data_IF_650196849368
#
_entry.id   IF_650196849368
#
_cell.length_a   1.000
_cell.length_b   1.000
_cell.length_c   1.000
_cell.angle_alpha   90.00
_cell.angle_beta   90.00
_cell.angle_gamma   90.00
#
_symmetry.space_group_name_H-M   'P 1'
#
loop_
_entity.id
_entity.type
_entity.pdbx_description
1 polymer ?
#
# COMPACT_ATOMS: atom_id res chain seq x y z
N UNK A 1 -3.65 -9.49 8.88
CA UNK A 1 -3.10 -8.88 8.08
C UNK A 1 -2.70 -10.44 7.11
N UNK A 2 -3.35 -10.80 5.60
CA UNK A 2 -3.29 -11.86 5.14
C UNK A 2 -1.89 -12.86 4.82
N UNK A 3 -1.75 -13.76 4.72
CA UNK A 3 -0.27 -14.59 4.82
C UNK A 3 0.24 -14.52 3.56
N UNK A 4 -0.88 -13.91 2.22
CA UNK A 4 -0.40 -14.07 0.90
C UNK A 4 0.43 -12.52 0.84
N UNK A 5 0.22 -11.40 1.55
CA UNK A 5 0.56 -10.12 1.97
C UNK A 5 2.43 -10.47 2.05
N UNK A 6 2.43 -11.43 3.19
CA UNK A 6 3.93 -11.20 3.66
C UNK A 6 4.40 -12.27 2.98
N UNK A 7 4.19 -12.88 2.22
CA UNK A 7 5.48 -13.55 1.18
C UNK A 7 6.00 -12.04 0.38
N UNK A 8 5.68 -11.46 -0.19
CA UNK A 8 6.31 -9.91 -0.26
C UNK A 8 6.68 -8.63 0.31
N UNK A 9 6.60 -9.17 1.80
CA UNK A 9 6.97 -8.06 2.55
C UNK A 9 8.62 -8.08 2.25
N UNK A 10 9.36 -6.75 2.52
CA UNK A 10 10.71 -6.21 3.06
C UNK A 10 11.26 -6.17 4.22
N UNK A 11 12.23 -5.81 4.57
CA UNK A 11 12.67 -5.50 5.75
C UNK A 11 12.77 -4.00 5.77
N UNK A 12 12.34 -3.02 6.16
CA UNK A 12 12.23 -1.53 6.11
C UNK A 12 14.04 -1.42 6.05
N UNK A 13 14.41 -2.04 6.88
CA UNK A 13 16.08 -1.69 7.61
C UNK A 13 17.10 -1.88 6.39
N UNK A 14 16.41 -3.39 6.08
CA UNK A 14 17.86 -4.01 4.86
C UNK A 14 17.45 -3.69 3.78
N UNK A 15 16.29 -3.14 3.24
CA UNK A 15 15.46 -3.42 2.02
C UNK A 15 15.10 -4.13 0.94
N UNK A 16 14.92 -4.07 -0.19
CA UNK A 16 13.77 -5.18 -0.75
C UNK A 16 14.93 -6.43 -1.29
N UNK A 17 15.58 -6.35 -1.01
CA UNK A 17 16.40 -7.97 -1.04
C UNK A 17 15.84 -8.76 -0.06
N UNK A 18 15.43 -7.93 1.43
CA UNK A 18 15.51 -8.80 2.41
C UNK A 18 13.98 -9.31 2.49
N UNK A 19 13.58 -10.44 2.46
CA UNK A 19 11.92 -10.79 2.91
C UNK A 19 12.02 -10.75 4.37
N UNK A 20 10.82 -10.73 4.75
CA UNK A 20 10.41 -10.47 6.10
C UNK A 20 9.71 -11.88 6.70
N UNK A 21 9.91 -13.25 7.65
CA UNK A 21 9.14 -14.18 7.64
C UNK A 21 8.78 -13.93 9.02
N UNK A 22 7.60 -14.13 8.86
CA UNK A 22 6.32 -14.09 9.90
C UNK A 22 6.35 -15.58 10.87
N UNK A 23 6.08 -14.50 12.01
CA UNK A 23 6.10 -15.52 13.49
C UNK A 23 4.44 -15.12 14.14
N UNK A 24 3.26 -16.25 13.62
CA UNK A 24 2.25 -15.84 14.03
C UNK A 24 2.15 -16.49 15.47
N UNK A 25 1.27 -15.72 16.51
CA UNK A 25 1.05 -16.12 17.96
C UNK A 25 -0.22 -16.17 17.42
N UNK A 26 -1.44 -15.70 16.78
CA UNK A 26 -3.00 -15.87 16.99
C UNK A 26 -3.31 -15.67 15.15
N UNK A 27 -3.84 -16.77 14.58
CA UNK A 27 -4.42 -16.96 13.23
C UNK A 27 -6.01 -16.62 12.94
N UNK A 28 -6.77 -16.25 12.58
CA UNK A 28 -8.10 -16.44 12.01
C UNK A 28 -8.61 -16.65 10.58
N UNK A 29 -9.02 -16.75 9.83
CA UNK A 29 -9.09 -16.95 8.56
C UNK A 29 -8.04 -17.20 7.40
N UNK A 30 -6.82 -17.79 7.91
CA UNK A 30 -5.56 -17.60 7.22
C UNK A 30 -5.70 -16.63 7.21
N UNK A 31 -5.68 -15.20 8.08
CA UNK A 31 -5.00 -13.84 8.67
C UNK A 31 -4.07 -14.18 9.98
N UNK A 32 -3.16 -13.34 10.21
CA UNK A 32 -2.35 -13.30 11.35
C UNK A 32 -3.12 -11.63 11.91
N UNK A 33 -3.41 -12.19 13.17
CA UNK A 33 -4.33 -11.27 13.95
C UNK A 33 -3.15 -10.42 14.94
N UNK A 34 -2.49 -11.76 15.41
CA UNK A 34 -1.17 -10.83 16.04
C UNK A 34 0.33 -12.23 15.74
N UNK A 35 1.17 -11.30 16.28
CA UNK A 35 2.60 -11.73 15.83
C UNK A 35 3.09 -10.66 15.72
N UNK A 36 4.50 -11.17 14.94
CA UNK A 36 5.53 -10.52 14.18
C UNK A 36 6.42 -10.79 12.90
N UNK A 37 6.89 -9.93 12.37
CA UNK A 37 7.40 -10.13 11.30
C UNK A 37 8.99 -9.94 11.38
N UNK A 38 9.94 -11.12 11.62
CA UNK A 38 11.36 -10.80 11.67
C UNK A 38 12.62 -10.97 10.45
N UNK A 39 13.48 -10.28 10.14
CA UNK A 39 14.58 -10.19 9.63
C UNK A 39 15.49 -11.24 9.42
N UNK A 40 15.96 -11.87 8.51
CA UNK A 40 17.24 -12.81 8.91
C UNK A 40 17.86 -12.38 8.64
N UNK A 41 18.69 -11.22 8.23
CA UNK A 41 19.61 -10.64 7.93
C UNK A 41 19.94 -9.45 9.26
N UNK A 42 18.77 -8.33 9.80
CA UNK A 42 19.65 -7.58 10.52
C UNK A 42 18.77 -8.02 11.80
N UNK A 43 17.89 -8.99 11.89
CA UNK A 43 17.39 -9.22 12.86
C UNK A 43 16.08 -8.62 13.28
N UNK A 44 15.97 -7.69 13.12
CA UNK A 44 14.89 -6.46 13.62
C UNK A 44 13.44 -7.51 13.37
N UNK A 45 12.75 -7.32 14.69
CA UNK A 45 11.46 -7.34 14.62
C UNK A 45 10.13 -6.48 14.58
N UNK A 46 9.12 -7.01 13.54
CA UNK A 46 8.24 -5.70 13.34
C UNK A 46 7.05 -5.82 13.87
N UNK A 47 5.96 -5.86 14.79
CA UNK A 47 4.95 -6.27 15.89
C UNK A 47 3.57 -6.22 14.60
N UNK A 48 2.61 -7.59 14.96
CA UNK A 48 1.56 -7.12 14.20
C UNK A 48 0.43 -7.24 14.98
N UNK A 49 -0.13 -6.75 15.61
CA UNK A 49 -1.18 -6.33 16.27
C UNK A 49 -2.75 -5.94 15.81
N UNK A 50 -3.76 -6.89 15.79
CA UNK A 50 -5.28 -6.60 14.93
C UNK A 50 -4.89 -6.60 13.64
N UNK A 51 -4.19 -7.38 12.80
CA UNK A 51 -3.98 -7.71 11.58
C UNK A 51 -3.41 -6.28 10.96
N UNK A 52 -2.67 -5.25 12.07
CA UNK A 52 -1.49 -4.15 11.33
C UNK A 52 0.06 -4.61 11.76
N UNK A 53 0.13 -4.50 10.52
CA UNK A 53 1.77 -4.51 11.15
C UNK A 53 2.71 -3.44 10.91
N UNK A 54 3.63 -2.86 12.22
CA UNK A 54 4.20 -1.66 12.52
C UNK A 54 5.57 -1.93 11.75
N UNK A 55 5.32 -1.70 10.25
CA UNK A 55 6.87 -1.57 9.36
C UNK A 55 7.72 -0.27 9.80
N UNK A 56 7.79 0.37 10.74
CA UNK A 56 8.28 1.45 10.83
C UNK A 56 9.94 1.51 11.12
N UNK A 57 11.04 2.09 10.92
CA UNK A 57 11.86 2.05 10.93
C UNK A 57 12.94 3.83 10.32
N UNK A 58 13.21 3.91 12.01
CA UNK A 58 13.21 3.47 13.14
C UNK A 58 12.01 2.77 13.93
N UNK A 59 11.83 2.03 14.57
CA UNK A 59 10.74 2.15 15.56
C UNK A 59 9.91 3.17 16.46
N UNK A 60 8.89 3.76 16.20
CA UNK A 60 8.24 5.03 16.86
C UNK A 60 7.23 4.47 18.43
N UNK A 61 6.98 5.35 19.01
CA UNK A 61 6.09 4.85 20.23
C UNK A 61 5.23 4.37 19.42
N UNK A 62 4.60 3.13 20.24
CA UNK A 62 3.20 2.70 19.77
C UNK A 62 2.07 3.78 20.52
N UNK A 63 1.26 3.93 19.25
CA UNK A 63 -0.02 4.69 19.15
C UNK A 63 -0.69 4.15 20.61
N UNK A 64 -0.60 5.24 21.99
CA UNK A 64 -1.44 5.41 22.53
C UNK A 64 -3.19 4.94 22.40
N UNK A 65 -3.75 3.68 23.03
CA UNK A 65 -4.88 3.59 22.44
C UNK A 65 -5.96 4.69 22.66
N UNK A 66 -5.51 5.50 23.99
CA UNK A 66 -6.18 6.59 24.27
C UNK A 66 -6.38 7.96 23.90
N UNK A 67 -5.40 7.97 22.52
CA UNK A 67 -5.19 9.46 22.06
C UNK A 67 -5.48 9.16 20.49
N UNK A 68 -5.67 7.97 20.49
CA UNK A 68 -6.80 8.05 19.08
C UNK A 68 -8.01 9.25 19.34
N UNK A 69 -7.80 9.99 19.00
CA UNK A 69 -9.20 10.68 18.49
C UNK A 69 -9.85 10.28 17.42
N UNK A 70 -11.16 9.89 18.13
CA UNK A 70 -12.23 9.23 17.13
C UNK A 70 -12.52 9.88 16.16
N UNK A 71 -12.53 11.23 15.52
CA UNK A 71 -12.89 12.30 15.10
C UNK A 71 -12.37 12.46 14.00
N UNK A 72 -11.71 11.34 12.98
CA UNK A 72 -11.92 11.28 11.70
C UNK A 72 -13.06 10.78 11.27
N UNK A 73 -13.66 11.61 11.05
CA UNK A 73 -14.96 11.88 10.37
C UNK A 73 -14.87 10.66 9.63
N UNK A 74 -15.88 9.89 9.42
CA UNK A 74 -16.43 8.91 8.35
C UNK A 74 -16.69 10.02 6.79
N UNK A 75 -15.59 10.97 6.09
CA UNK A 75 -15.63 11.30 4.88
C UNK A 75 -16.48 10.20 4.11
N UNK A 76 -17.66 10.84 3.56
CA UNK A 76 -18.57 9.70 2.78
C UNK A 76 -17.90 8.87 2.40
N UNK A 77 -17.90 7.27 2.18
CA UNK A 77 -17.58 6.19 1.66
C UNK A 77 -18.56 6.80 0.07
N UNK A 78 -16.94 7.18 -0.72
CA UNK A 78 -17.85 7.44 -2.42
C UNK A 78 -17.61 6.20 -3.04
N UNK A 79 -18.43 5.13 -3.35
CA UNK A 79 -18.02 4.38 -4.53
C UNK A 79 -17.87 4.74 -5.83
N UNK A 80 -18.53 6.11 -5.74
CA UNK A 80 -18.18 6.55 -7.51
C UNK A 80 -16.73 7.03 -7.57
N UNK A 81 -15.78 7.57 -6.24
CA UNK A 81 -13.90 7.73 -5.96
C UNK A 81 -13.79 5.88 -6.20
N UNK A 82 -14.10 5.34 -5.76
CA UNK A 82 -13.61 4.12 -5.53
C UNK A 82 -13.64 3.35 -7.18
N UNK A 83 -14.79 3.47 -7.76
CA UNK A 83 -14.56 3.18 -9.21
C UNK A 83 -14.10 3.65 -10.06
N UNK A 84 -14.00 5.09 -9.74
CA UNK A 84 -12.77 6.00 -10.81
C UNK A 84 -11.27 5.33 -10.38
N UNK A 85 -11.21 5.33 -9.13
CA UNK A 85 -9.45 5.04 -8.97
C UNK A 85 -9.40 3.52 -9.39
N UNK A 86 -10.59 3.01 -9.54
CA UNK A 86 -10.62 1.13 -10.18
C UNK A 86 -9.99 1.23 -11.50
N UNK A 87 -11.06 1.91 -12.19
CA UNK A 87 -11.21 2.35 -13.92
C UNK A 87 -9.42 2.94 -14.13
N UNK A 88 -8.94 4.07 -13.15
CA UNK A 88 -7.79 4.81 -13.03
C UNK A 88 -6.48 3.51 -13.20
N UNK A 89 -6.58 2.82 -12.27
CA UNK A 89 -5.41 1.55 -12.00
C UNK A 89 -5.81 0.80 -13.31
N UNK A 90 -6.59 0.63 -13.78
CA UNK A 90 -7.19 -0.29 -14.82
C UNK A 90 -7.11 -1.48 -14.64
N UNK A 91 -8.12 -1.85 -13.50
CA UNK A 91 -8.50 -3.23 -12.27
C UNK A 91 -9.53 -3.31 -12.53
N UNK A 92 -9.99 -4.65 -12.90
CA UNK A 92 -10.98 -4.96 -13.41
C UNK A 92 -11.73 -6.44 -12.41
N UNK A 93 -10.64 -6.97 -12.17
CA UNK A 93 -10.89 -8.33 -10.93
C UNK A 93 -9.79 -8.81 -11.05
N UNK A 94 -9.72 -10.34 -10.48
CA UNK A 94 -8.55 -11.40 -10.30
C UNK A 94 -7.57 -11.09 -9.25
N UNK A 95 -6.47 -12.14 -9.52
CA UNK A 95 -5.69 -11.79 -7.96
C UNK A 95 -4.76 -11.09 -8.09
N UNK A 96 -4.31 -10.60 -6.90
CA UNK A 96 -3.17 -9.66 -7.16
C UNK A 96 -3.18 -8.74 -6.07
N UNK A 97 -2.10 -7.78 -5.63
CA UNK A 97 -1.92 -6.41 -4.54
C UNK A 97 -2.49 -5.38 -4.94
N UNK A 98 -3.27 -4.45 -5.00
CA UNK A 98 -3.32 -3.01 -4.85
C UNK A 98 -2.68 -2.58 -3.94
N UNK A 99 -1.76 -1.47 -4.19
CA UNK A 99 -1.25 -0.54 -2.77
C UNK A 99 -1.60 0.71 -3.19
N UNK A 100 -2.46 1.11 -1.92
CA UNK A 100 -2.97 2.60 -1.68
C UNK A 100 -2.20 3.17 0.02
N UNK A 101 -1.54 4.75 -0.60
CA UNK A 101 -0.76 5.09 0.29
C UNK A 101 -1.72 6.17 0.12
N UNK A 102 -1.41 6.87 1.82
CA UNK A 102 -1.95 8.19 1.92
C UNK A 102 -3.38 8.36 2.23
N UNK A 103 -3.98 9.37 2.03
CA UNK A 103 -5.36 9.87 1.93
C UNK A 103 -6.43 8.70 1.25
N UNK A 104 -5.95 7.99 -0.52
CA UNK A 104 -5.99 7.04 -1.06
C UNK A 104 -6.76 5.61 -0.36
N UNK A 105 -5.65 5.52 1.22
CA UNK A 105 -6.16 4.25 1.48
C UNK A 105 -7.80 4.14 2.17
N UNK A 106 -8.75 5.94 2.21
CA UNK A 106 -10.27 5.87 2.91
C UNK A 106 -10.85 4.79 2.07
N UNK A 107 -9.95 4.40 0.77
CA UNK A 107 -11.14 3.75 -0.43
C UNK A 107 -11.18 2.12 -0.39
N UNK A 108 -9.87 1.66 -0.09
CA UNK A 108 -9.77 0.23 0.21
C UNK A 108 -10.89 -0.53 0.92
N UNK A 109 -12.15 -0.62 1.40
CA UNK A 109 -12.98 -0.98 1.38
C UNK A 109 -14.07 -1.09 0.26
N UNK A 110 -14.46 -0.20 0.05
CA UNK A 110 -15.13 -0.24 -1.49
C UNK A 110 -14.71 -0.54 -2.25
N UNK A 111 -13.25 -0.19 -2.51
CA UNK A 111 -12.30 -1.34 -3.98
C UNK A 111 -12.68 -2.62 -3.50
N UNK A 112 -12.44 -2.81 -2.35
CA UNK A 112 -12.45 -4.84 -2.16
C UNK A 112 -13.81 -5.33 -2.62
N UNK A 113 -14.87 -4.20 -2.13
CA UNK A 113 -16.17 -4.28 -2.42
C UNK A 113 -16.50 -4.65 -4.25
N UNK A 114 -16.13 -3.63 -4.84
CA UNK A 114 -16.28 -3.49 -6.37
C UNK A 114 -15.52 -4.10 -7.23
N UNK A 115 -14.40 -4.54 -6.69
CA UNK A 115 -12.90 -5.28 -7.55
C UNK A 115 -12.80 -6.89 -6.64
N UNK A 116 -13.38 -8.03 -7.40
CA UNK A 116 -13.58 -9.29 -7.21
C UNK A 116 -11.77 -9.81 -7.11
N UNK A 117 -11.63 -10.98 -5.86
CA UNK A 117 -10.57 -11.06 -6.22
C UNK A 117 -9.29 -10.35 -6.18
N UNK A 118 -9.07 -9.11 -5.50
CA UNK A 118 -8.40 -8.27 -5.37
C UNK A 118 -7.67 -7.99 -3.61
N UNK A 119 -6.73 -8.09 -3.44
CA UNK A 119 -6.18 -7.77 -2.29
C UNK A 119 -5.99 -6.02 -2.32
N UNK A 120 -6.01 -5.48 -0.88
CA UNK A 120 -5.36 -4.40 -0.77
C UNK A 120 -4.58 -3.80 0.07
N UNK A 121 -3.63 -3.45 0.00
CA UNK A 121 -2.72 -3.21 0.89
C UNK A 121 -2.61 -1.40 1.38
N UNK A 122 -3.26 -1.11 2.42
CA UNK A 122 -3.16 -0.09 2.72
C UNK A 122 -1.99 0.49 3.32
N UNK A 123 -1.46 1.68 3.22
CA UNK A 123 0.17 1.89 3.58
C UNK A 123 -0.12 3.66 4.26
N UNK A 124 0.45 3.70 4.87
CA UNK A 124 0.87 5.37 5.71
C UNK A 124 1.24 5.41 7.13
N UNK A 125 1.27 6.59 7.79
CA UNK A 125 2.22 6.54 8.91
C UNK A 125 0.72 6.59 10.38
N UNK A 126 0.04 6.39 9.96
CA UNK A 126 -1.70 6.68 11.56
C UNK A 126 -2.47 5.47 10.34
N UNK A 127 -2.06 4.34 11.05
CA UNK A 127 -2.81 2.72 9.99
C UNK A 127 -3.78 2.25 11.36
N UNK A 128 -3.84 2.96 12.54
CA UNK A 128 -4.28 2.43 13.91
C UNK A 128 -5.80 2.84 14.07
N UNK A 129 -6.26 2.06 15.10
CA UNK A 129 -7.68 1.96 15.27
C UNK A 129 -8.85 1.50 14.02
N UNK A 130 -8.34 1.48 12.96
CA UNK A 130 -9.29 1.15 11.46
C UNK A 130 -9.43 -0.44 11.79
N UNK A 131 -10.89 -0.27 11.21
CA UNK A 131 -11.33 -2.14 11.71
C UNK A 131 -10.45 -3.03 10.42
N UNK A 132 -10.40 -4.27 10.68
CA UNK A 132 -9.81 -5.25 10.30
C UNK A 132 -10.64 -6.38 9.39
N UNK A 133 -10.48 -5.39 8.17
CA UNK A 133 -11.77 -5.89 6.85
C UNK A 133 -10.72 -7.01 6.11
N UNK A 134 -11.69 -8.21 5.51
CA UNK A 134 -11.08 -9.25 4.80
C UNK A 134 -10.98 -8.31 3.60
N UNK A 135 -9.82 -8.60 2.85
CA UNK A 135 -8.99 -8.25 1.18
C UNK A 135 -8.20 -6.84 2.10
N UNK A 136 -8.28 -6.74 2.66
CA UNK A 136 -7.80 -5.42 3.53
C UNK A 136 -6.32 -5.83 4.12
N UNK A 137 -5.36 -5.15 3.95
CA UNK A 137 -3.71 -5.61 4.67
C UNK A 137 -3.21 -4.16 5.14
N UNK A 138 -3.31 -4.09 6.32
CA UNK A 138 -2.61 -2.96 6.22
C UNK A 138 -1.33 -2.49 7.23
N UNK A 139 -0.45 -1.59 6.27
CA UNK A 139 0.60 -1.44 6.94
C UNK A 139 1.23 -0.10 7.59
N UNK A 140 1.95 0.16 8.55
CA UNK A 140 2.38 1.19 9.10
C UNK A 140 3.54 1.35 8.58
N UNK A 141 4.21 2.71 7.90
CA UNK A 141 5.07 2.87 7.49
C UNK A 141 5.60 4.49 7.54
N UNK A 142 6.77 4.62 7.78
CA UNK A 142 6.93 6.37 8.08
C UNK A 142 7.59 6.84 6.64
N UNK A 143 8.26 6.11 6.52
CA UNK A 143 8.93 5.94 4.84
C UNK A 143 8.70 5.24 3.89
N UNK A 144 9.24 4.86 2.62
CA UNK A 144 9.52 3.42 1.56
C UNK A 144 8.33 3.25 1.64
N UNK A 145 8.20 2.40 1.12
CA UNK A 145 7.47 0.81 0.63
C UNK A 145 8.34 -0.61 0.62
N UNK A 146 7.45 -1.15 2.05
CA UNK A 146 8.51 -2.56 2.36
C UNK A 146 7.81 -3.53 1.47
N UNK A 147 7.78 -3.86 0.13
CA UNK A 147 7.47 -4.41 -0.49
C UNK A 147 8.73 -4.84 -1.90
N UNK A 148 8.75 -6.57 -1.94
CA UNK A 148 9.73 -6.42 -2.90
C UNK A 148 8.94 -6.01 -3.89
N UNK A 149 10.14 -6.02 -4.85
CA UNK A 149 9.93 -5.55 -6.11
C UNK A 149 9.48 -6.14 -7.46
N UNK A 150 8.08 -5.23 -8.17
CA UNK A 150 7.32 -6.33 -9.01
C UNK A 150 6.44 -7.21 -8.37
N UNK A 151 5.59 -6.54 -7.33
CA UNK A 151 5.20 -7.07 -6.92
C UNK A 151 3.16 -6.45 -6.80
N UNK A 152 2.80 -6.03 -6.76
CA UNK A 152 1.55 -5.21 -7.09
C UNK A 152 1.20 -4.96 -8.11
N UNK A 153 0.09 -4.89 -8.45
CA UNK A 153 -0.64 -4.55 -9.93
C UNK A 153 -0.92 -3.22 -10.07
N UNK A 154 -0.94 -2.46 -8.76
CA UNK A 154 -1.59 -0.93 -9.10
C UNK A 154 -1.15 -0.64 -7.97
N UNK A 155 -0.43 0.46 -7.68
CA UNK A 155 -0.22 2.07 -6.94
C UNK A 155 -1.21 3.20 -6.77
N UNK A 156 -1.60 3.64 -5.82
CA UNK A 156 -2.32 4.45 -5.90
C UNK A 156 -1.27 5.55 -4.87
N UNK A 157 -0.80 6.69 -5.21
CA UNK A 157 -0.29 7.72 -3.85
C UNK A 157 -1.22 8.69 -3.90
N UNK A 158 -1.66 9.23 -3.16
CA UNK A 158 -1.87 10.33 -2.56
C UNK A 158 -1.80 10.83 -1.29
N UNK A 159 -0.41 11.51 -1.59
CA UNK A 159 -0.02 12.39 -0.30
C UNK A 159 0.33 13.46 -0.25
N UNK A 160 0.54 14.83 0.47
CA UNK A 160 0.80 16.16 0.04
C UNK A 160 2.46 16.04 -0.99
N UNK A 161 2.87 15.00 -0.18
CA UNK A 161 4.61 14.85 -1.04
C UNK A 161 4.78 14.01 -1.76
N UNK A 162 4.22 13.59 -3.22
CA UNK A 162 4.47 12.03 -3.67
C UNK A 162 5.83 11.90 -4.27
N UNK A 163 6.72 12.73 -4.39
CA UNK A 163 7.82 12.87 -4.69
C UNK A 163 8.98 11.43 -4.21
N UNK A 164 8.86 11.90 -2.20
CA UNK A 164 9.47 10.55 -1.90
C UNK A 164 9.17 9.51 -2.17
N UNK A 165 7.73 9.47 -2.74
CA UNK A 165 6.67 7.50 -3.23
C UNK A 165 7.37 7.42 -4.71
N UNK A 166 7.78 8.24 -5.46
CA UNK A 166 7.45 7.77 -7.00
C UNK A 166 8.67 6.45 -7.04
N UNK A 167 9.77 6.68 -7.10
CA UNK A 167 10.73 5.45 -6.71
C UNK A 167 10.45 4.25 -6.57
N UNK A 168 9.90 3.85 -5.01
CA UNK A 168 9.69 3.02 -4.58
C UNK A 168 8.52 2.55 -5.06
N UNK A 169 7.17 2.97 -5.62
CA UNK A 169 5.95 3.00 -6.31
C UNK A 169 6.14 2.25 -7.54
N UNK A 170 7.03 2.83 -8.41
CA UNK A 170 7.68 2.11 -9.18
C UNK A 170 8.26 0.88 -9.34
N UNK A 171 9.19 0.74 -8.34
CA UNK A 171 9.93 -0.09 -8.27
C UNK A 171 8.96 -1.73 -7.67
N UNK A 172 8.00 -1.50 -6.90
CA UNK A 172 7.04 -2.44 -6.87
C UNK A 172 6.31 -2.72 -7.45
N UNK A 173 5.81 -2.03 -8.42
CA UNK A 173 4.42 -1.99 -9.79
C UNK A 173 5.06 -3.39 -10.80
N UNK A 174 4.46 -4.26 -10.98
CA UNK A 174 4.02 -5.09 -11.72
C UNK A 174 4.14 -4.68 -13.07
N UNK A 175 4.96 -5.15 -14.25
CA UNK A 175 5.26 -5.30 -15.54
C UNK A 175 3.50 -5.33 -16.41
N UNK A 176 3.31 -3.84 -16.67
CA UNK A 176 1.71 -3.78 -17.31
C UNK A 176 1.10 -3.30 -16.41
N UNK A 177 1.07 -3.02 -14.92
CA UNK A 177 0.54 -2.37 -13.98
C UNK A 177 0.28 -0.71 -13.97
N UNK A 178 -0.68 0.01 -13.35
CA UNK A 178 -0.78 1.41 -13.53
C UNK A 178 -0.02 2.01 -11.81
N UNK A 179 0.53 3.16 -11.76
CA UNK A 179 0.64 4.18 -11.22
C UNK A 179 -0.56 5.14 -11.42
N UNK A 180 -1.55 5.71 -9.80
CA UNK A 180 -2.35 7.04 -9.74
C UNK A 180 -1.69 7.83 -8.87
N UNK A 181 -1.07 9.20 -9.23
CA UNK A 181 -0.56 9.77 -8.61
C UNK A 181 -1.67 11.00 -8.41
N UNK A 182 -2.51 11.66 -6.97
CA UNK A 182 -3.31 12.15 -7.30
C UNK A 182 -3.04 13.00 -5.57
N UNK A 183 -2.79 14.22 -5.25
CA UNK A 183 -2.51 15.21 -6.20
C UNK A 183 -1.35 14.90 -7.14
N UNK A 184 -0.92 15.04 -8.31
CA UNK A 184 0.33 15.31 -8.82
C UNK A 184 0.69 16.46 -8.82
N UNK A 185 2.26 16.79 -8.59
CA UNK A 185 2.64 18.03 -9.28
C UNK A 185 2.84 18.28 -10.68
N UNK A 186 3.13 19.10 -11.30
CA UNK A 186 3.08 19.66 -12.66
C UNK A 186 4.68 19.02 -13.06
N UNK A 187 5.39 18.73 -12.64
CA UNK A 187 6.73 17.65 -13.16
C UNK A 187 6.60 16.27 -13.13
N UNK A 188 5.29 15.91 -12.00
CA UNK A 188 5.02 14.11 -12.23
C UNK A 188 5.16 13.28 -13.29
N UNK A 189 4.62 13.74 -14.25
CA UNK A 189 4.21 13.07 -15.18
C UNK A 189 5.54 12.99 -16.53
N UNK A 190 6.33 14.23 -16.02
CA UNK A 190 7.83 13.84 -17.13
C UNK A 190 8.89 13.38 -15.94
N UNK A 191 8.63 13.24 -14.77
CA UNK A 191 9.58 12.08 -14.12
C UNK A 191 8.92 10.67 -14.05
N UNK A 192 7.81 10.59 -14.20
CA UNK A 192 7.65 9.35 -14.71
C UNK A 192 7.71 8.55 -15.89
N UNK A 193 7.53 9.22 -16.67
CA UNK A 193 8.68 9.31 -18.03
C UNK A 193 10.09 9.21 -18.22
N UNK A 194 11.01 9.98 -17.27
CA UNK A 194 11.94 9.92 -16.86
C UNK A 194 12.74 8.23 -16.59
N UNK A 195 11.87 7.61 -15.68
CA UNK A 195 11.41 6.21 -15.07
C UNK A 195 11.21 5.55 -16.35
N UNK A 196 10.68 5.56 -17.50
CA UNK A 196 10.40 5.03 -18.35
C UNK A 196 9.07 4.01 -18.02
N UNK A 197 8.36 4.51 -17.30
CA UNK A 197 6.59 4.92 -17.60
C UNK A 197 5.96 5.49 -19.11
N UNK A 198 4.80 5.01 -19.55
CA UNK A 198 3.84 5.54 -20.71
C UNK A 198 2.60 6.00 -19.62
N UNK A 199 3.08 7.50 -19.78
CA UNK A 199 1.69 8.33 -18.98
C UNK A 199 0.66 8.15 -19.70
N UNK A 200 -0.47 7.66 -19.71
CA UNK A 200 -1.58 7.36 -20.20
C UNK A 200 -2.86 8.80 -20.01
N UNK A 201 -2.59 9.52 -18.55
CA UNK A 201 -3.41 10.43 -18.49
C UNK A 201 -2.61 11.78 -17.28
N UNK A 202 -2.67 13.10 -17.75
CA UNK A 202 -2.21 14.05 -17.41
C UNK A 202 -3.48 15.26 -17.05
N UNK A 203 -4.37 15.17 -16.01
CA UNK A 203 -5.08 15.85 -16.29
C UNK A 203 -5.89 16.36 -14.94
N UNK A 204 -6.05 17.59 -14.72
CA UNK A 204 -6.85 18.07 -13.43
C UNK A 204 -5.92 17.78 -11.77
N UNK A 205 -4.69 17.92 -11.96
CA UNK A 205 -3.71 17.00 -10.99
C UNK A 205 -4.18 16.04 -10.41
N UNK A 206 -3.70 15.17 -11.46
CA UNK A 206 -3.98 13.36 -11.78
C UNK A 206 -3.37 13.05 -13.03
N UNK A 207 -2.32 12.28 -12.52
CA UNK A 207 -1.41 11.61 -13.53
C UNK A 207 -1.68 9.99 -13.31
N UNK A 208 -1.82 9.41 -14.36
CA UNK A 208 -1.72 8.11 -14.59
C UNK A 208 -0.21 7.56 -15.58
N UNK A 209 -0.27 6.54 -15.29
CA UNK A 209 1.37 6.08 -16.15
C UNK A 209 0.85 4.36 -15.71
N UNK A 210 1.64 4.07 -16.66
CA UNK A 210 1.76 2.35 -17.08
C UNK A 210 3.45 1.66 -16.72
N UNK A 211 3.34 0.96 -16.29
CA UNK A 211 4.86 0.24 -16.33
C UNK A 211 4.91 -0.50 -17.44
N UNK A 212 5.90 -0.39 -18.46
CA UNK A 212 5.48 -0.92 -19.30
C UNK A 212 6.06 -2.46 -19.45
N UNK A 213 4.94 -3.04 -20.43
CA UNK A 213 5.07 -4.85 -20.23
C UNK A 213 6.00 -5.64 -20.71
N UNK A 214 7.74 -5.73 -20.06
CA UNK A 214 8.52 -6.15 -20.68
C UNK A 214 8.44 -6.93 -21.58
N UNK A 215 7.73 -7.50 -22.88
CA UNK A 215 8.03 -7.98 -23.85
C UNK A 215 8.71 -9.85 -23.83
#
# INVERSE_FOLDING_TARGET
MQIVLTDVLTCPRCGPDFGLVVLADRLAERRVVQGSLGCANCREMYPIDQGLADLRFPPGPRPDPRTVDVTAEAEERSPEEALRLAALLGVTGGPGLILLVGSSTRLAAELVGIVPDIGIVAAGPDMAGREDVPGINRIQVESGLPLRSRSVRGVAVAVPDPEAYLAEAVRVLLPGGRIVIEPAPAETADRLRAMSLNVLLEQDGVVVASATGGG
#
